data_IF_378362918435
#
_entry.id   IF_378362918435
#
_cell.length_a   1.000
_cell.length_b   1.000
_cell.length_c   1.000
_cell.angle_alpha   90.00
_cell.angle_beta   90.00
_cell.angle_gamma   90.00
#
_symmetry.space_group_name_H-M   'P 1'
#
loop_
_entity.id
_entity.type
_entity.pdbx_description
1 polymer ?
#
# COMPACT_ATOMS: atom_id res chain seq x y z
N UNK A 1 -14.23 7.91 9.37
CA UNK A 1 -13.28 7.09 9.14
C UNK A 1 -12.29 7.96 8.34
N UNK A 2 -11.06 7.96 8.30
CA UNK A 2 -10.06 9.08 7.38
C UNK A 2 -9.10 7.87 6.40
N UNK A 3 -8.47 7.74 5.32
CA UNK A 3 -8.09 7.05 5.38
C UNK A 3 -6.42 7.95 4.82
N UNK A 4 -5.21 7.58 5.70
CA UNK A 4 -4.40 8.30 6.17
C UNK A 4 -3.15 7.38 5.42
N UNK A 5 -3.03 6.37 4.93
CA UNK A 5 -1.80 5.84 4.62
C UNK A 5 -2.45 4.99 3.06
N UNK A 6 -1.84 5.18 1.86
CA UNK A 6 -1.99 4.23 0.86
C UNK A 6 -0.82 3.96 0.01
N UNK A 7 0.05 2.86 0.43
CA UNK A 7 1.05 2.76 -0.12
C UNK A 7 1.79 1.25 -0.30
N UNK A 8 2.96 0.99 -0.53
CA UNK A 8 3.76 -0.23 -0.09
C UNK A 8 3.80 -0.68 1.14
N UNK A 9 3.98 -2.09 1.70
CA UNK A 9 4.35 -2.40 2.71
C UNK A 9 5.39 -2.15 3.14
N UNK A 10 6.40 -2.54 2.42
CA UNK A 10 7.91 -1.64 2.64
C UNK A 10 8.54 -1.76 0.97
N UNK A 11 9.88 -2.11 1.33
CA UNK A 11 10.67 -1.59 -0.42
C UNK A 11 10.54 -3.30 -1.18
N UNK A 12 10.13 -4.31 -0.27
CA UNK A 12 10.28 -5.45 -0.99
C UNK A 12 9.69 -6.01 -1.90
N UNK A 13 10.46 -6.47 -2.98
CA UNK A 13 9.58 -6.91 -4.24
C UNK A 13 10.29 -8.31 -4.63
N UNK A 14 9.44 -9.29 -5.27
CA UNK A 14 10.08 -10.11 -6.23
C UNK A 14 10.95 -10.38 -6.94
N UNK A 15 12.38 -11.11 -7.04
CA UNK A 15 13.24 -11.23 -7.10
C UNK A 15 14.23 -9.50 -7.05
N UNK A 16 13.91 -8.52 -6.07
CA UNK A 16 14.98 -7.93 -5.58
C UNK A 16 15.68 -8.57 -4.17
N UNK A 17 16.40 -8.04 -3.60
CA UNK A 17 17.58 -8.17 -2.81
C UNK A 17 17.04 -7.44 -1.62
N UNK A 18 15.92 -6.89 -1.26
CA UNK A 18 15.21 -6.05 -0.35
C UNK A 18 14.80 -7.37 0.71
N UNK A 19 14.84 -7.15 2.07
CA UNK A 19 14.39 -8.20 2.86
C UNK A 19 12.33 -8.04 3.43
N UNK A 20 11.67 -8.11 3.63
CA UNK A 20 10.43 -8.57 3.70
C UNK A 20 10.48 -7.62 5.42
N UNK A 21 10.13 -6.49 5.46
CA UNK A 21 9.95 -5.68 6.64
C UNK A 21 8.68 -4.96 7.20
N UNK A 22 7.94 -4.83 6.64
CA UNK A 22 6.75 -3.67 6.44
C UNK A 22 6.81 -2.34 7.26
N UNK A 23 8.11 -1.87 6.95
CA UNK A 23 8.77 -0.91 7.66
C UNK A 23 7.87 0.80 7.11
N UNK A 24 7.02 0.70 6.20
CA UNK A 24 6.17 2.05 5.90
C UNK A 24 4.91 1.57 6.13
N UNK A 25 4.23 0.27 6.26
CA UNK A 25 2.99 0.04 6.72
C UNK A 25 3.38 0.14 8.56
N UNK A 26 4.20 0.09 9.20
CA UNK A 26 4.31 0.04 10.36
C UNK A 26 4.69 1.26 11.04
N UNK A 27 5.44 2.34 10.31
CA UNK A 27 5.27 3.85 10.42
C UNK A 27 4.60 4.62 10.30
N UNK A 28 3.44 4.13 9.47
CA UNK A 28 2.28 4.87 9.29
C UNK A 28 1.06 4.10 10.32
N UNK A 29 1.48 3.06 10.42
CA UNK A 29 0.36 3.12 12.12
C UNK A 29 1.10 3.37 13.63
N UNK A 30 2.20 3.56 13.59
CA UNK A 30 2.80 4.10 14.50
C UNK A 30 2.60 5.56 15.31
N UNK A 31 2.56 6.34 13.68
CA UNK A 31 2.44 7.51 13.39
C UNK A 31 1.06 8.07 14.06
N UNK A 32 -0.14 7.09 13.54
CA UNK A 32 -1.52 7.44 13.08
C UNK A 32 -1.62 6.98 15.15
N UNK A 33 -1.27 6.16 15.69
CA UNK A 33 -1.22 6.01 17.08
C UNK A 33 -0.87 6.61 18.11
N UNK A 34 0.22 7.50 17.36
CA UNK A 34 0.42 8.40 18.15
C UNK A 34 0.26 9.78 17.88
N UNK A 35 -0.90 9.91 17.24
CA UNK A 35 -1.40 11.32 16.67
C UNK A 35 -0.50 12.28 15.90
N UNK A 36 0.27 11.38 15.02
CA UNK A 36 1.29 12.17 14.58
C UNK A 36 0.67 12.12 13.02
N UNK A 37 1.61 13.01 11.91
CA UNK A 37 1.10 12.76 10.80
C UNK A 37 1.78 11.49 10.15
N UNK A 38 0.92 10.81 9.05
CA UNK A 38 1.91 10.24 8.50
C UNK A 38 2.70 10.73 7.33
N UNK A 39 3.78 10.21 7.20
CA UNK A 39 5.03 10.49 6.46
C UNK A 39 4.98 10.68 4.98
N UNK A 40 5.25 11.28 4.34
CA UNK A 40 5.79 11.32 2.69
C UNK A 40 6.94 10.99 2.34
N UNK A 41 7.51 10.15 1.21
CA UNK A 41 6.12 9.97 0.12
C UNK A 41 5.29 8.56 0.50
N UNK A 42 4.72 8.48 -0.19
CA UNK A 42 3.75 6.97 0.02
C UNK A 42 3.64 7.05 -0.91
N UNK A 43 4.97 5.48 -1.44
CA UNK A 43 4.96 4.40 -2.32
C UNK A 43 4.21 3.52 -2.58
N UNK A 44 3.58 4.04 -4.00
CA UNK A 44 2.40 2.80 -4.27
C UNK A 44 2.77 1.65 -4.23
N UNK A 45 1.66 0.55 -3.71
CA UNK A 45 1.83 -0.76 -3.77
C UNK A 45 2.11 -1.29 -5.26
N UNK A 46 2.62 -2.77 -5.81
CA UNK A 46 2.81 -2.91 -7.11
C UNK A 46 2.26 -4.91 -6.67
N UNK A 47 1.25 -5.38 -7.13
CA UNK A 47 0.85 -7.02 -7.38
C UNK A 47 -0.22 -7.22 -8.77
N UNK A 48 -0.59 -8.26 -8.72
CA UNK A 48 -1.45 -8.86 -9.12
C UNK A 48 -2.74 -7.60 -9.23
N UNK A 49 -3.64 -7.55 -10.35
CA UNK A 49 -4.62 -6.73 -10.36
C UNK A 49 -5.67 -7.49 -9.13
N UNK A 50 -6.98 -6.85 -8.99
CA UNK A 50 -7.97 -8.08 -7.79
C UNK A 50 -8.73 -8.56 -9.55
N UNK A 51 -9.18 -9.77 -9.04
CA UNK A 51 -9.78 -10.64 -9.81
C UNK A 51 -11.15 -10.29 -9.92
N UNK A 52 -11.42 -9.11 -10.22
CA UNK A 52 -13.11 -9.17 -10.12
C UNK A 52 -13.92 -10.04 -10.85
N UNK A 53 -15.44 -9.87 -10.29
CA UNK A 53 -16.63 -10.77 -11.34
C UNK A 53 -17.09 -10.12 -11.93
N UNK A 54 -17.48 -11.16 -12.97
CA UNK A 54 -17.82 -10.24 -14.14
C UNK A 54 -18.69 -9.03 -13.95
N UNK A 55 -18.64 -8.01 -15.07
CA UNK A 55 -19.43 -6.92 -14.70
C UNK A 55 -19.15 -6.18 -13.37
N UNK A 56 -18.02 -6.43 -12.46
CA UNK A 56 -17.89 -5.70 -11.33
C UNK A 56 -16.56 -5.08 -11.08
N UNK A 57 -15.85 -5.15 -12.23
CA UNK A 57 -14.32 -4.42 -12.30
C UNK A 57 -14.69 -2.79 -12.53
N UNK A 58 -13.94 -2.33 -11.69
CA UNK A 58 -13.95 -0.24 -11.52
C UNK A 58 -13.68 0.56 -12.82
N UNK A 59 -14.14 1.25 -13.18
CA UNK A 59 -14.20 2.26 -14.48
C UNK A 59 -12.56 2.55 -14.87
N UNK A 60 -11.90 1.99 -14.06
CA UNK A 60 -10.03 2.34 -14.21
C UNK A 60 -9.68 0.93 -14.86
N UNK A 61 -10.47 0.05 -14.78
CA UNK A 61 -9.82 -1.58 -15.18
C UNK A 61 -9.91 -1.36 -16.37
N UNK A 62 -9.01 -1.48 -17.18
CA UNK A 62 -9.05 -1.71 -18.80
C UNK A 62 -9.80 -2.91 -19.00
N UNK A 63 -10.98 -2.52 -19.94
CA UNK A 63 -12.05 -3.72 -20.68
C UNK A 63 -11.11 -4.87 -21.34
#
# INVERSE_FOLDING_TARGET
RELVYRGQFDSSRPKNNEPVTGADLRRAVDATLSGLPVLDPQIPSIGCNIKWKAGQAPDYFPA
#
